data_IF_727405034866
#
_entry.id   IF_727405034866
#
_cell.length_a   1.000
_cell.length_b   1.000
_cell.length_c   1.000
_cell.angle_alpha   90.00
_cell.angle_beta   90.00
_cell.angle_gamma   90.00
#
_symmetry.space_group_name_H-M   'P 1'
#
loop_
_entity.id
_entity.type
_entity.pdbx_description
1 polymer ?
#
# COMPACT_ATOMS: atom_id res chain seq x y z
N UNK A 1 30.08 -54.52 43.02
CA UNK A 1 29.40 -54.43 41.51
C UNK A 1 27.72 -53.78 41.76
N UNK A 2 27.39 -53.05 41.85
CA UNK A 2 26.04 -52.52 41.30
C UNK A 2 25.73 -51.89 40.21
N UNK A 3 25.09 -52.61 39.10
CA UNK A 3 24.95 -51.99 37.86
C UNK A 3 23.61 -50.81 38.34
N UNK A 4 24.08 -49.79 37.63
CA UNK A 4 23.32 -48.44 37.35
C UNK A 4 22.11 -48.88 36.41
N UNK A 5 20.67 -48.96 36.18
CA UNK A 5 20.05 -49.34 35.16
C UNK A 5 19.51 -47.86 35.17
N UNK A 6 20.13 -47.19 33.81
CA UNK A 6 19.61 -45.78 33.40
C UNK A 6 18.25 -46.04 32.50
N UNK A 7 17.09 -45.68 33.34
CA UNK A 7 15.65 -45.49 31.94
C UNK A 7 15.38 -43.91 31.69
N UNK A 8 15.90 -44.34 30.05
CA UNK A 8 15.77 -43.21 29.40
C UNK A 8 13.96 -43.60 29.56
N UNK A 9 13.54 -42.00 29.68
CA UNK A 9 12.23 -41.65 29.70
C UNK A 9 12.23 -40.75 28.37
N UNK A 10 11.71 -41.51 26.89
CA UNK A 10 11.56 -40.94 26.08
C UNK A 10 10.11 -39.80 26.36
N UNK A 11 9.82 -38.41 26.12
CA UNK A 11 9.00 -37.74 25.88
C UNK A 11 8.37 -37.52 24.95
N UNK A 12 7.38 -38.13 24.56
CA UNK A 12 6.63 -37.84 23.32
C UNK A 12 6.00 -36.92 23.29
N UNK A 13 6.79 -35.59 22.85
CA UNK A 13 5.91 -34.68 22.47
C UNK A 13 4.80 -35.04 21.23
N UNK A 14 3.32 -35.07 21.57
CA UNK A 14 2.65 -35.58 20.63
C UNK A 14 2.34 -33.78 20.77
N UNK A 15 2.52 -33.55 19.20
CA UNK A 15 1.83 -31.86 18.67
C UNK A 15 0.65 -32.15 18.27
N UNK A 16 -0.63 -32.14 19.40
CA UNK A 16 -1.62 -32.18 18.71
C UNK A 16 -1.63 -31.28 17.52
N UNK A 17 -1.38 -30.94 16.28
CA UNK A 17 -1.85 -30.55 15.48
C UNK A 17 -3.37 -29.53 15.72
N UNK A 18 -3.92 -28.77 17.16
CA UNK A 18 -5.31 -28.11 16.62
C UNK A 18 -5.42 -27.73 14.95
N UNK A 19 -5.70 -28.81 14.44
CA UNK A 19 -6.47 -27.88 13.01
C UNK A 19 -7.52 -26.06 13.71
N UNK A 20 -6.60 -24.94 13.22
CA UNK A 20 -7.46 -23.53 13.67
C UNK A 20 -8.53 -24.07 12.88
N UNK A 21 -9.77 -23.82 13.16
CA UNK A 21 -10.81 -22.74 12.56
C UNK A 21 -11.25 -22.56 11.85
N UNK A 22 -11.25 -22.27 10.41
CA UNK A 22 -11.25 -21.47 9.34
C UNK A 22 -11.96 -20.09 10.26
N UNK A 23 -11.40 -18.92 9.88
CA UNK A 23 -11.75 -17.61 10.61
C UNK A 23 -13.48 -17.44 9.93
N UNK A 24 -14.10 -17.30 11.18
CA UNK A 24 -15.52 -16.84 10.57
C UNK A 24 -15.84 -14.99 10.53
N UNK A 25 -16.48 -15.03 9.41
CA UNK A 25 -16.58 -13.50 9.49
C UNK A 25 -18.15 -12.86 9.32
N UNK A 26 -18.52 -12.08 10.65
CA UNK A 26 -19.63 -11.54 11.07
C UNK A 26 -19.68 -10.26 10.12
N UNK A 27 -21.07 -10.13 9.73
CA UNK A 27 -21.32 -8.66 8.97
C UNK A 27 -21.74 -7.36 9.81
N UNK A 28 -20.90 -6.74 9.91
CA UNK A 28 -21.24 -5.46 11.04
C UNK A 28 -21.53 -4.22 10.70
N UNK A 29 -21.56 -4.33 8.93
CA UNK A 29 -21.88 -3.28 8.46
C UNK A 29 -22.83 -2.10 9.16
N UNK A 30 -23.50 -2.92 9.98
CA UNK A 30 -24.55 -2.23 10.73
C UNK A 30 -24.44 -1.22 11.71
N UNK A 31 -22.25 -1.46 12.02
CA UNK A 31 -21.72 -0.36 13.40
C UNK A 31 -21.45 0.50 12.48
N UNK A 32 -21.35 1.48 11.42
CA UNK A 32 -20.69 2.05 10.43
C UNK A 32 -21.83 2.75 10.24
N UNK A 33 -22.18 4.07 9.43
CA UNK A 33 -22.73 4.84 8.99
C UNK A 33 -22.34 4.31 7.39
N UNK A 34 -24.12 4.57 6.73
CA UNK A 34 -24.11 3.74 5.34
C UNK A 34 -23.83 5.16 4.69
N UNK A 35 -23.12 5.61 4.42
CA UNK A 35 -22.76 7.02 3.24
C UNK A 35 -22.15 6.06 2.00
N UNK A 36 -22.83 7.07 0.70
CA UNK A 36 -22.76 6.13 -0.50
C UNK A 36 -21.51 6.80 -0.63
N UNK A 37 -19.49 6.93 -1.27
CA UNK A 37 -19.32 7.35 -1.52
C UNK A 37 -18.30 6.63 -1.97
N UNK A 38 -17.34 7.23 -3.04
CA UNK A 38 -16.26 6.06 -3.68
C UNK A 38 -15.09 5.34 -3.42
N UNK A 39 -14.60 6.41 -2.44
CA UNK A 39 -13.51 6.02 -1.72
C UNK A 39 -13.45 6.47 -0.51
N UNK A 40 -13.22 5.54 0.53
CA UNK A 40 -12.44 5.32 2.24
C UNK A 40 -11.41 4.98 2.77
N UNK A 41 -11.54 5.88 3.60
CA UNK A 41 -9.77 5.76 4.25
C UNK A 41 -10.09 4.84 5.53
N UNK A 42 -9.32 3.89 5.81
CA UNK A 42 -9.10 3.37 7.01
C UNK A 42 -7.45 3.85 8.02
N UNK A 43 -7.76 4.81 8.95
CA UNK A 43 -6.82 5.45 9.66
C UNK A 43 -7.23 5.80 11.23
N UNK A 44 -6.57 5.81 11.74
CA UNK A 44 -6.51 6.54 13.78
C UNK A 44 -6.83 8.03 13.56
N UNK A 45 -7.57 8.51 12.78
CA UNK A 45 -7.86 10.13 13.48
C UNK A 45 -8.08 10.81 14.54
N UNK A 46 -7.70 10.01 15.94
CA UNK A 46 -7.41 10.68 17.06
C UNK A 46 -6.83 10.54 17.40
N UNK A 47 -5.87 9.39 17.17
CA UNK A 47 -4.48 9.26 17.99
C UNK A 47 -4.79 8.29 19.26
N UNK A 48 -5.78 7.45 19.39
CA UNK A 48 -6.06 6.46 20.31
C UNK A 48 -5.45 5.24 20.08
N UNK A 49 -4.95 4.94 18.83
CA UNK A 49 -4.28 3.43 18.02
C UNK A 49 -5.68 2.74 17.63
N UNK A 50 -7.05 3.04 17.54
CA UNK A 50 -7.80 2.28 16.48
C UNK A 50 -7.80 3.01 15.34
N UNK A 51 -7.92 2.15 14.42
CA UNK A 51 -8.42 2.60 13.38
C UNK A 51 -9.88 3.12 12.86
N UNK A 52 -9.94 4.11 12.31
CA UNK A 52 -11.59 4.64 12.18
C UNK A 52 -11.93 4.68 10.81
N UNK A 53 -12.99 4.45 10.60
CA UNK A 53 -13.36 4.95 9.15
C UNK A 53 -13.76 6.23 8.71
N UNK A 54 -13.21 6.70 7.48
CA UNK A 54 -13.20 8.12 6.86
C UNK A 54 -14.01 8.11 5.56
N UNK A 55 -14.54 8.84 5.39
CA UNK A 55 -15.34 8.90 3.92
C UNK A 55 -15.17 10.57 3.74
N UNK A 56 -15.27 10.52 2.26
CA UNK A 56 -15.40 11.94 1.70
C UNK A 56 -16.01 12.47 0.94
N UNK A 57 -17.30 13.72 0.76
CA UNK A 57 -18.31 13.59 -0.34
C UNK A 57 -17.76 15.37 -0.77
N UNK A 58 -18.69 15.28 -1.21
CA UNK A 58 -18.78 17.23 -1.58
C UNK A 58 -19.06 18.04 -0.49
N UNK A 59 -19.96 17.74 0.43
CA UNK A 59 -20.40 18.46 1.58
C UNK A 59 -19.99 17.76 2.96
N UNK A 60 -18.80 17.20 3.16
CA UNK A 60 -17.86 17.30 4.03
C UNK A 60 -17.35 15.86 4.18
N UNK A 61 -16.55 15.33 5.17
CA UNK A 61 -15.64 14.42 6.21
C UNK A 61 -16.49 13.75 6.60
N UNK A 62 -17.27 12.93 6.59
CA UNK A 62 -17.91 11.91 7.58
C UNK A 62 -16.67 11.05 8.18
N UNK A 63 -16.77 10.77 9.72
CA UNK A 63 -15.68 9.68 10.24
C UNK A 63 -16.38 9.27 11.28
N UNK A 64 -16.58 7.37 11.30
CA UNK A 64 -16.54 6.58 12.43
C UNK A 64 -15.67 6.38 13.18
N UNK A 65 -15.28 6.88 14.50
CA UNK A 65 -14.49 6.50 15.03
C UNK A 65 -14.62 5.23 15.74
N UNK A 66 -13.77 4.10 15.50
CA UNK A 66 -13.56 3.33 16.31
C UNK A 66 -13.42 3.53 18.36
N UNK A 67 -14.27 2.75 18.52
CA UNK A 67 -13.87 2.33 20.81
C UNK A 67 -13.38 1.36 21.01
N UNK A 68 -13.42 1.61 22.28
CA UNK A 68 -12.44 0.42 22.75
C UNK A 68 -13.17 -0.39 22.92
N UNK A 69 -14.46 -1.08 23.19
CA UNK A 69 -15.74 -1.90 23.22
C UNK A 69 -15.77 -2.12 21.95
N UNK A 70 -15.55 -1.84 20.53
CA UNK A 70 -15.93 -2.09 19.05
C UNK A 70 -17.24 -1.68 18.52
N UNK A 71 -17.25 -0.29 19.37
CA UNK A 71 -18.57 0.10 18.85
C UNK A 71 -17.89 1.45 17.90
N UNK A 72 -18.37 2.29 17.20
CA UNK A 72 -18.62 3.37 16.45
C UNK A 72 -18.86 4.33 16.95
N UNK A 73 -18.65 5.88 17.01
CA UNK A 73 -19.22 6.92 16.59
C UNK A 73 -18.69 7.68 16.01
N UNK A 74 -20.21 8.36 14.79
CA UNK A 74 -20.07 9.17 14.14
C UNK A 74 -20.43 10.46 13.99
N UNK A 75 -19.29 11.44 13.18
CA UNK A 75 -19.22 12.48 13.24
C UNK A 75 -19.10 13.00 11.42
N UNK A 76 -19.72 13.92 11.51
CA UNK A 76 -19.76 14.80 9.76
C UNK A 76 -19.13 16.20 10.40
N UNK A 77 -17.91 15.86 9.25
CA UNK A 77 -17.70 17.62 9.82
C UNK A 77 -18.09 18.66 8.50
N UNK A 78 -19.03 19.71 8.08
CA UNK A 78 -19.93 19.92 6.88
C UNK A 78 -18.75 21.05 6.59
N UNK A 79 -18.30 21.00 5.29
CA UNK A 79 -17.61 21.56 4.49
C UNK A 79 -17.91 21.25 2.73
N UNK A 80 -17.78 22.36 1.79
CA UNK A 80 -17.66 22.21 1.01
C UNK A 80 -16.17 21.73 0.26
N UNK A 81 -15.77 20.29 -0.40
CA UNK A 81 -15.41 19.62 -0.91
C UNK A 81 -15.10 20.08 -2.49
N UNK A 82 -13.87 20.83 -3.10
CA UNK A 82 -14.01 20.69 -4.28
C UNK A 82 -13.43 19.70 -5.64
N UNK A 83 -12.88 18.77 -5.18
CA UNK A 83 -11.97 17.78 -5.38
C UNK A 83 -12.08 16.56 -4.56
N UNK A 84 -13.20 16.06 -4.67
CA UNK A 84 -13.48 14.40 -3.89
C UNK A 84 -12.38 13.40 -4.58
N UNK A 85 -12.00 12.51 -4.18
CA UNK A 85 -11.27 11.69 -4.68
C UNK A 85 -12.08 10.68 -4.84
N UNK A 86 -11.88 10.19 -6.42
CA UNK A 86 -12.17 9.19 -7.45
C UNK A 86 -12.10 7.62 -7.47
N UNK A 87 -10.42 7.84 -7.19
CA UNK A 87 -9.64 6.49 -6.58
C UNK A 87 -8.81 5.89 -5.78
N UNK A 88 -8.04 7.22 -5.23
CA UNK A 88 -7.35 7.17 -4.21
C UNK A 88 -7.40 8.24 -2.97
N UNK A 89 -7.25 7.62 -2.08
CA UNK A 89 -6.98 8.68 -1.04
C UNK A 89 -5.90 8.17 0.24
N UNK A 90 -5.04 9.40 0.58
CA UNK A 90 -4.04 8.77 1.97
C UNK A 90 -4.10 10.07 3.03
N UNK A 91 -3.95 9.35 3.85
CA UNK A 91 -3.96 10.10 5.36
C UNK A 91 -2.93 10.24 6.44
N UNK A 92 -2.46 11.00 7.04
CA UNK A 92 -1.32 11.50 7.41
C UNK A 92 -1.11 12.64 8.74
N UNK A 93 -0.80 12.87 9.45
CA UNK A 93 -0.52 14.38 10.30
C UNK A 93 0.67 15.07 9.23
N UNK A 94 0.14 15.45 8.24
CA UNK A 94 1.33 16.18 7.24
C UNK A 94 1.82 17.71 7.64
N UNK A 95 1.26 18.38 8.51
CA UNK A 95 1.95 19.34 9.40
C UNK A 95 2.51 19.38 10.32
N UNK A 96 2.21 18.17 11.00
CA UNK A 96 2.87 17.72 12.50
C UNK A 96 2.01 18.97 13.84
N UNK A 97 0.29 18.89 13.44
CA UNK A 97 -0.27 19.32 14.66
C UNK A 97 -0.91 18.38 15.84
N UNK A 98 -0.66 17.50 15.04
CA UNK A 98 -1.34 15.88 15.97
C UNK A 98 -2.68 15.97 15.43
N UNK A 99 -2.89 16.01 14.42
CA UNK A 99 -4.20 15.95 13.99
C UNK A 99 -4.49 14.85 12.16
N UNK A 100 -4.65 14.01 11.76
CA UNK A 100 -4.36 13.53 10.41
C UNK A 100 -5.44 14.12 9.89
N UNK A 101 -4.27 14.52 8.52
CA UNK A 101 -4.83 15.46 7.70
C UNK A 101 -5.15 14.70 6.10
N UNK A 102 -6.06 14.63 5.22
CA UNK A 102 -5.67 13.63 3.76
C UNK A 102 -5.55 14.02 2.37
N UNK A 103 -4.86 13.65 2.22
CA UNK A 103 -4.46 13.55 0.45
C UNK A 103 -5.56 12.91 -0.71
N UNK A 104 -6.23 13.60 -1.43
CA UNK A 104 -7.31 13.53 -2.42
C UNK A 104 -7.17 13.02 -3.79
N UNK A 105 -7.39 12.19 -4.22
CA UNK A 105 -6.83 11.67 -5.52
C UNK A 105 -7.56 11.76 -6.54
N UNK A 106 -8.11 12.82 -7.04
CA UNK A 106 -8.81 13.21 -8.25
C UNK A 106 -8.73 12.90 -10.09
N UNK A 107 -9.74 13.01 -10.55
CA UNK A 107 -9.25 12.51 -12.00
C UNK A 107 -9.12 13.92 -12.91
N UNK A 108 -8.57 14.91 -12.19
CA UNK A 108 -8.59 16.52 -12.44
C UNK A 108 -7.69 17.48 -11.82
N UNK A 109 -7.69 16.93 -10.74
CA UNK A 109 -6.51 17.80 -9.23
C UNK A 109 -6.07 16.23 -8.36
N UNK A 110 -5.25 16.84 -7.80
CA UNK A 110 -5.00 16.62 -6.41
C UNK A 110 -5.34 17.56 -5.22
N UNK A 111 -5.83 17.24 -3.89
CA UNK A 111 -6.41 18.20 -2.81
C UNK A 111 -6.00 17.19 -2.07
N UNK A 112 -5.51 18.51 -0.85
CA UNK A 112 -4.97 18.10 0.50
C UNK A 112 -6.07 19.09 1.19
N UNK A 113 -7.04 18.20 2.59
CA UNK A 113 -7.51 19.09 3.69
C UNK A 113 -6.48 18.57 4.68
N UNK A 114 -6.22 20.12 5.06
CA UNK A 114 -5.28 20.04 6.40
C UNK A 114 -6.34 20.57 7.63
N UNK A 115 -6.52 19.42 8.55
CA UNK A 115 -6.85 19.67 9.69
C UNK A 115 -6.51 20.61 10.75
N UNK A 116 -7.89 20.99 11.00
CA UNK A 116 -7.51 22.24 12.50
C UNK A 116 -6.15 21.90 13.48
N UNK A 117 -6.05 22.68 14.36
CA UNK A 117 -5.39 22.56 15.71
C UNK A 117 -6.22 21.33 16.49
N UNK A 118 -7.38 21.35 16.11
CA UNK A 118 -8.39 20.87 17.58
C UNK A 118 -9.33 19.44 16.77
N UNK A 119 -8.91 19.31 15.14
CA UNK A 119 -9.52 18.22 14.35
C UNK A 119 -11.31 18.26 14.09
N UNK A 120 -11.39 19.26 14.58
CA UNK A 120 -12.89 19.47 14.26
C UNK A 120 -13.51 19.91 13.10
N UNK A 121 -12.70 20.92 11.86
CA UNK A 121 -12.92 21.05 10.80
C UNK A 121 -11.34 20.97 9.69
N UNK A 122 -11.47 21.15 8.60
CA UNK A 122 -10.79 20.74 7.55
C UNK A 122 -10.24 21.95 6.62
N UNK A 123 -9.57 22.49 6.24
CA UNK A 123 -9.24 23.89 4.79
C UNK A 123 -8.67 22.87 4.07
N UNK A 124 -9.34 22.83 2.58
CA UNK A 124 -8.79 22.44 1.70
C UNK A 124 -8.01 23.59 0.46
N UNK A 125 -7.03 22.88 -0.07
CA UNK A 125 -5.49 23.41 -0.76
C UNK A 125 -5.35 22.50 -1.65
N UNK A 126 -5.28 23.07 -2.78
CA UNK A 126 -5.18 22.63 -4.37
C UNK A 126 -4.18 23.39 -5.13
N UNK A 127 -2.98 22.87 -6.35
CA UNK A 127 -2.58 23.41 -7.06
C UNK A 127 -4.14 23.13 -8.22
N UNK A 128 -4.13 24.31 -9.22
CA UNK A 128 -4.97 24.55 -10.15
C UNK A 128 -4.03 23.84 -11.58
N UNK A 129 -3.37 22.58 -11.65
CA UNK A 129 -2.77 21.95 -12.11
C UNK A 129 -3.64 20.37 -12.35
N UNK A 130 -3.67 20.28 -13.82
CA UNK A 130 -4.33 18.98 -13.80
C UNK A 130 -4.26 17.69 -13.78
N UNK A 131 -4.36 16.61 -13.21
CA UNK A 131 -3.59 15.21 -13.13
C UNK A 131 -4.97 14.67 -12.97
N UNK A 132 -4.65 13.48 -13.68
CA UNK A 132 -5.60 12.26 -13.95
C UNK A 132 -5.02 11.28 -12.68
N UNK A 133 -5.35 11.52 -11.51
CA UNK A 133 -4.58 10.81 -10.17
C UNK A 133 -5.10 9.25 -10.51
N UNK A 134 -4.12 8.16 -10.13
CA UNK A 134 -4.41 6.80 -9.53
C UNK A 134 -4.34 6.43 -8.29
N UNK A 135 -3.08 6.83 -7.63
CA UNK A 135 -2.62 6.51 -6.61
C UNK A 135 -1.63 7.93 -5.96
N UNK A 136 -2.04 7.91 -4.93
CA UNK A 136 -1.93 8.88 -3.84
C UNK A 136 -0.95 8.24 -2.64
N UNK A 137 0.52 9.07 -1.92
CA UNK A 137 1.09 8.78 -1.18
C UNK A 137 1.39 9.62 -0.28
N UNK A 138 1.92 9.15 1.01
CA UNK A 138 2.21 10.57 2.15
C UNK A 138 3.38 9.48 2.55
N UNK A 139 4.54 10.36 2.41
CA UNK A 139 5.52 9.84 2.70
C UNK A 139 6.79 10.87 2.58
N UNK A 140 7.76 10.79 3.66
CA UNK A 140 9.09 11.38 3.50
C UNK A 140 10.16 10.96 2.23
N UNK A 141 9.91 12.03 1.28
CA UNK A 141 10.82 11.58 0.31
C UNK A 141 12.04 11.49 -0.01
N UNK A 142 12.30 12.69 1.16
CA UNK A 142 13.85 13.40 0.32
C UNK A 142 14.88 13.18 2.46
N UNK A 143 14.06 12.32 2.76
CA UNK A 143 14.66 12.10 4.33
C UNK A 143 15.00 13.41 5.19
N UNK A 144 13.85 14.03 5.67
CA UNK A 144 14.21 15.59 5.69
C UNK A 144 13.39 15.52 7.29
N UNK A 145 12.41 14.55 7.28
CA UNK A 145 11.82 14.22 8.55
C UNK A 145 10.54 15.49 8.33
N UNK A 146 9.85 15.57 7.31
CA UNK A 146 8.84 16.38 7.10
C UNK A 146 7.95 15.50 5.93
N UNK A 147 6.64 14.82 6.00
CA UNK A 147 5.66 14.44 4.82
C UNK A 147 5.79 15.39 4.11
N UNK A 148 6.11 14.35 2.84
CA UNK A 148 5.68 14.47 1.50
C UNK A 148 4.66 13.77 1.00
N UNK A 149 4.06 14.45 -0.39
CA UNK A 149 3.41 13.61 -1.37
C UNK A 149 3.85 13.41 -2.50
N UNK A 150 3.33 11.59 -3.08
CA UNK A 150 3.55 11.62 -4.52
C UNK A 150 2.06 10.99 -4.70
N UNK A 151 1.95 11.55 -5.93
CA UNK A 151 0.75 11.84 -6.62
C UNK A 151 0.90 10.56 -8.15
N UNK A 152 0.43 9.44 -7.98
CA UNK A 152 0.54 8.66 -9.68
C UNK A 152 -0.65 9.62 -10.59
N UNK A 153 0.15 9.43 -11.94
CA UNK A 153 -1.03 10.41 -12.79
C UNK A 153 -0.58 9.72 -14.27
N UNK A 154 -1.63 9.23 -14.46
CA UNK A 154 -2.07 8.00 -15.95
C UNK A 154 -1.58 8.25 -16.91
N UNK A 155 -1.82 9.53 -17.12
CA UNK A 155 -1.90 10.37 -18.69
C UNK A 155 -0.45 10.95 -19.33
N UNK A 156 0.33 11.45 -18.14
CA UNK A 156 1.74 12.09 -17.93
C UNK A 156 2.57 11.71 -16.80
N UNK A 157 3.29 12.85 -16.82
CA UNK A 157 4.83 12.36 -15.38
C UNK A 157 3.82 12.37 -13.89
N UNK A 158 4.41 11.94 -13.18
CA UNK A 158 4.06 11.79 -11.45
C UNK A 158 3.84 13.24 -11.31
N UNK A 159 3.23 13.54 -9.84
CA UNK A 159 3.34 14.63 -9.05
C UNK A 159 4.04 14.63 -7.72
N UNK A 160 4.93 14.88 -7.94
CA UNK A 160 5.43 14.79 -6.28
C UNK A 160 5.67 15.85 -5.42
N UNK A 161 5.06 16.33 -4.28
CA UNK A 161 5.00 17.37 -3.69
C UNK A 161 5.87 17.72 -1.90
N UNK A 162 6.74 18.41 -2.36
CA UNK A 162 7.55 18.98 -1.17
C UNK A 162 6.73 19.58 -0.41
N UNK A 163 6.60 18.85 1.34
CA UNK A 163 6.31 19.49 2.27
C UNK A 163 7.46 21.07 2.64
N UNK A 164 7.01 21.97 2.69
CA UNK A 164 7.99 23.31 3.22
C UNK A 164 7.89 23.25 4.43
N UNK A 165 7.08 22.48 5.44
CA UNK A 165 6.84 22.94 6.85
C UNK A 165 6.35 23.72 7.23
N UNK A 166 4.95 24.27 6.62
CA UNK A 166 4.12 25.46 6.78
C UNK A 166 2.37 25.42 6.48
N UNK A 167 2.52 23.85 6.66
CA UNK A 167 1.09 23.34 5.44
C UNK A 167 1.11 23.64 4.14
N UNK A 168 1.94 23.81 3.36
CA UNK A 168 1.81 24.13 2.06
C UNK A 168 2.79 22.76 1.03
N UNK A 169 2.25 21.98 0.73
CA UNK A 169 2.20 20.98 -0.04
C UNK A 169 2.95 21.94 -1.66
N UNK A 170 4.07 22.09 -1.69
CA UNK A 170 4.13 22.52 -2.95
C UNK A 170 4.99 21.55 -4.12
N UNK A 171 4.45 21.58 -5.68
CA UNK A 171 4.93 20.77 -6.70
C UNK A 171 6.40 20.68 -6.97
N UNK A 172 7.12 19.23 -6.52
CA UNK A 172 8.32 19.97 -7.00
C UNK A 172 8.65 18.70 -7.84
N UNK A 173 9.06 19.00 -9.19
CA UNK A 173 9.46 17.74 -10.19
C UNK A 173 11.16 16.81 -9.63
N UNK A 174 11.94 18.23 -8.94
CA UNK A 174 13.29 17.97 -8.59
C UNK A 174 13.18 17.28 -7.50
N UNK A 175 12.26 16.32 -6.14
CA UNK A 175 11.95 16.18 -5.13
C UNK A 175 12.44 14.51 -5.54
N UNK A 176 11.99 14.14 -6.54
CA UNK A 176 11.84 13.09 -7.20
C UNK A 176 12.01 12.69 -8.90
N UNK A 177 12.84 12.44 -9.41
CA UNK A 177 13.11 12.25 -10.64
C UNK A 177 12.61 10.84 -11.27
N UNK A 178 11.29 11.18 -11.64
CA UNK A 178 10.61 9.28 -12.50
C UNK A 178 11.30 10.17 -13.62
N UNK A 179 10.72 9.17 -14.58
CA UNK A 179 10.84 9.18 -15.71
C UNK A 179 9.17 10.20 -16.20
N UNK A 180 9.17 11.20 -16.90
CA UNK A 180 8.23 11.78 -17.20
C UNK A 180 7.17 11.17 -18.37
N UNK A 181 7.05 10.17 -17.95
CA UNK A 181 5.69 9.50 -19.00
C UNK A 181 4.63 9.10 -18.29
N UNK A 182 3.93 8.34 -19.29
CA UNK A 182 2.02 8.31 -18.61
C UNK A 182 2.16 6.83 -18.37
N UNK A 183 1.39 5.96 -18.13
CA UNK A 183 0.89 4.56 -17.23
C UNK A 183 1.04 4.94 -16.08
N UNK A 184 1.55 5.76 -15.29
CA UNK A 184 1.58 5.46 -13.53
C UNK A 184 0.43 5.33 -12.94
N UNK A 185 0.14 3.82 -12.40
CA UNK A 185 -0.36 3.17 -11.81
C UNK A 185 -0.63 3.35 -10.49
N UNK A 186 0.69 2.77 -9.30
CA UNK A 186 0.72 2.48 -8.37
C UNK A 186 1.89 3.15 -8.06
N UNK A 187 2.25 4.11 -7.21
CA UNK A 187 3.51 3.82 -6.06
C UNK A 187 3.69 3.20 -4.90
N UNK A 188 4.42 2.13 -4.40
CA UNK A 188 4.44 1.67 -3.60
C UNK A 188 5.62 1.88 -2.89
N UNK A 189 5.89 2.34 -1.41
CA UNK A 189 7.11 2.59 -0.81
C UNK A 189 7.50 1.59 -0.20
N UNK A 190 9.18 1.24 0.14
CA UNK A 190 9.20 -0.11 0.74
C UNK A 190 10.91 0.43 1.05
N UNK A 191 11.85 -0.38 1.63
CA UNK A 191 13.04 -0.52 1.70
C UNK A 191 13.11 -2.30 1.52
N UNK A 192 13.45 -1.88 0.16
CA UNK A 192 13.68 -3.28 -0.42
C UNK A 192 14.73 -4.44 -0.41
N UNK A 193 15.96 -3.12 -0.20
CA UNK A 193 17.36 -4.33 0.05
C UNK A 193 17.82 -3.35 1.30
N UNK A 194 16.73 -3.14 2.65
CA UNK A 194 17.51 -3.12 3.49
C UNK A 194 18.67 -2.38 4.46
N UNK A 195 18.99 -1.21 3.36
CA UNK A 195 19.91 -0.28 3.16
C UNK A 195 19.12 0.39 4.53
N UNK A 196 18.23 0.91 4.98
CA UNK A 196 17.10 1.77 5.80
C UNK A 196 16.56 3.26 4.75
N UNK A 197 16.82 3.26 4.00
CA UNK A 197 16.47 4.06 3.20
C UNK A 197 14.75 3.45 2.21
N UNK A 198 13.87 4.55 2.67
CA UNK A 198 12.73 4.02 1.76
C UNK A 198 12.50 4.23 0.01
N UNK A 199 12.49 3.14 -0.44
CA UNK A 199 12.53 3.12 -2.27
C UNK A 199 11.07 3.41 -2.49
N UNK A 200 11.06 3.07 -4.20
CA UNK A 200 9.79 3.46 -4.51
C UNK A 200 9.51 2.55 -5.75
N UNK A 201 8.44 1.45 -5.85
CA UNK A 201 8.01 0.99 -6.62
C UNK A 201 7.32 1.24 -7.51
N UNK A 202 7.14 1.59 -8.83
CA UNK A 202 6.71 2.16 -9.84
C UNK A 202 5.44 1.44 -10.67
N UNK A 203 4.32 0.91 -10.31
CA UNK A 203 3.66 -0.12 -11.52
C UNK A 203 2.92 0.88 -12.07
N UNK A 204 3.04 0.37 -13.70
CA UNK A 204 2.75 0.33 -14.82
C UNK A 204 1.81 0.12 -15.64
N UNK A 205 0.54 1.12 -16.07
CA UNK A 205 -0.14 -0.12 -17.27
C UNK A 205 -0.88 1.53 -18.01
N UNK A 206 -0.64 1.11 -19.43
CA UNK A 206 -0.71 2.05 -20.39
C UNK A 206 -1.44 1.06 -21.58
N UNK A 207 -2.75 1.63 -21.53
CA UNK A 207 -3.51 0.46 -22.48
C UNK A 207 -2.74 1.21 -23.92
N UNK A 208 -2.82 0.60 -25.02
CA UNK A 208 -2.01 0.99 -26.30
C UNK A 208 -0.53 0.40 -26.68
N UNK A 209 0.35 0.63 -25.50
CA UNK A 209 1.77 0.42 -25.40
C UNK A 209 1.85 -1.09 -25.45
N UNK A 210 2.60 -1.19 -25.96
CA UNK A 210 3.48 -2.47 -26.11
C UNK A 210 4.23 -3.23 -25.24
N UNK A 211 4.56 -4.40 -25.26
CA UNK A 211 5.51 -4.73 -24.25
C UNK A 211 7.22 -4.25 -24.38
N UNK A 212 8.08 -3.91 -23.16
CA UNK A 212 8.90 -3.52 -23.08
C UNK A 212 8.49 -1.70 -23.59
N UNK A 213 7.50 -1.15 -23.74
CA UNK A 213 7.55 0.22 -23.65
C UNK A 213 7.70 1.14 -21.61
N UNK A 214 8.49 1.87 -22.14
CA UNK A 214 8.27 2.56 -20.76
C UNK A 214 7.52 3.18 -20.18
N UNK A 215 6.04 3.34 -21.12
CA UNK A 215 4.81 3.29 -19.90
C UNK A 215 3.97 2.44 -19.28
N UNK A 216 4.74 1.20 -19.80
CA UNK A 216 4.16 -0.08 -19.56
C UNK A 216 5.23 -1.19 -18.79
N UNK A 217 6.08 -0.79 -18.47
CA UNK A 217 7.58 -1.48 -17.39
C UNK A 217 7.35 -0.75 -16.49
N UNK A 218 7.60 -2.00 -15.42
CA UNK A 218 7.58 -1.20 -14.02
C UNK A 218 9.19 -0.54 -13.39
N UNK A 219 9.11 0.55 -12.89
CA UNK A 219 9.83 1.01 -12.33
C UNK A 219 9.92 0.44 -10.79
N UNK A 220 11.59 0.67 -10.49
CA UNK A 220 12.40 0.31 -9.46
C UNK A 220 13.04 1.66 -8.79
N UNK A 221 12.27 2.21 -7.82
CA UNK A 221 13.70 4.18 -7.60
C UNK A 221 14.74 3.56 -6.18
N UNK A 222 15.46 2.99 -6.29
CA UNK A 222 16.30 2.76 -5.47
C UNK A 222 16.54 4.51 -5.08
N UNK A 223 16.51 4.79 -3.70
CA UNK A 223 17.10 5.93 -2.49
C UNK A 223 18.49 5.50 -2.50
N UNK A 224 19.02 6.74 -2.57
CA UNK A 224 20.63 6.08 -2.52
C UNK A 224 21.60 7.16 -1.31
N UNK A 225 20.28 7.44 -0.42
CA UNK A 225 20.44 8.39 0.65
C UNK A 225 20.88 9.79 1.28
N UNK A 226 21.60 10.21 -0.52
CA UNK A 226 21.83 11.96 -0.63
C UNK A 226 20.50 12.89 -1.05
N UNK A 227 19.55 12.22 -0.88
CA UNK A 227 17.97 12.78 -1.31
C UNK A 227 18.14 12.53 -2.83
N UNK A 228 18.57 11.83 -4.07
CA UNK A 228 18.71 11.25 -4.97
C UNK A 228 18.31 9.63 -5.16
N UNK A 229 17.43 9.73 -6.69
CA UNK A 229 16.80 8.52 -6.62
C UNK A 229 17.69 7.98 -7.85
N UNK A 230 17.62 6.40 -7.70
CA UNK A 230 18.09 5.57 -9.18
C UNK A 230 16.97 4.52 -9.90
N UNK A 231 17.06 4.73 -11.06
CA UNK A 231 15.59 3.53 -11.93
C UNK A 231 16.60 2.35 -11.79
N UNK A 232 16.35 1.09 -10.89
CA UNK A 232 17.27 0.08 -10.93
C UNK A 232 16.57 -1.41 -11.53
N UNK A 233 15.25 -1.15 -12.05
CA UNK A 233 14.12 -2.51 -12.13
C UNK A 233 14.60 -3.68 -13.37
N UNK A 234 15.76 -3.31 -13.91
CA UNK A 234 15.86 -3.89 -14.81
C UNK A 234 16.73 -4.83 -14.25
N UNK A 235 17.83 -3.63 -13.46
CA UNK A 235 19.37 -4.88 -13.18
C UNK A 235 19.11 -5.78 -11.82
N UNK A 236 17.87 -5.70 -11.33
CA UNK A 236 17.58 -6.25 -10.04
C UNK A 236 16.34 -7.50 -10.32
N UNK A 237 16.10 -7.32 -11.50
CA UNK A 237 14.85 -8.41 -12.16
C UNK A 237 13.49 -7.68 -11.84
N UNK A 238 12.67 -6.65 -11.40
CA UNK A 238 11.78 -6.11 -10.92
C UNK A 238 11.12 -5.14 -12.39
N UNK A 239 11.53 -5.35 -13.45
CA UNK A 239 11.26 -5.01 -14.89
C UNK A 239 9.98 -5.82 -15.16
N UNK A 240 9.11 -5.80 -14.69
CA UNK A 240 7.87 -6.05 -15.52
C UNK A 240 7.59 -5.62 -16.43
N UNK A 241 7.14 -5.80 -17.51
CA UNK A 241 6.48 -5.12 -18.74
C UNK A 241 5.11 -5.45 -19.11
N UNK A 242 4.26 -6.23 -18.26
CA UNK A 242 2.79 -6.19 -18.15
C UNK A 242 2.25 -5.19 -17.63
N UNK A 243 1.09 -5.45 -17.90
CA UNK A 243 -0.22 -4.04 -17.02
C UNK A 243 -0.38 -4.10 -16.15
N UNK A 244 0.41 -3.54 -14.99
CA UNK A 244 0.50 -3.73 -13.42
C UNK A 244 -0.18 -2.65 -12.74
N UNK A 245 -1.14 -3.07 -12.07
CA UNK A 245 -2.21 -2.17 -10.89
C UNK A 245 -1.83 -1.97 -9.63
N UNK A 246 -0.78 -3.01 -9.24
CA UNK A 246 -0.70 -2.87 -7.87
C UNK A 246 0.87 -4.10 -7.66
N UNK A 247 0.86 -3.86 -6.69
CA UNK A 247 1.78 -4.72 -5.83
C UNK A 247 2.06 -4.83 -4.50
N UNK A 248 2.19 -5.85 -4.15
CA UNK A 248 1.74 -6.46 -2.28
C UNK A 248 3.39 -6.73 -2.49
N UNK A 249 4.07 -6.36 -1.13
CA UNK A 249 5.21 -6.41 -1.03
C UNK A 249 5.37 -6.83 1.00
N UNK A 250 5.52 -8.26 0.91
CA UNK A 250 6.38 -8.33 2.06
C UNK A 250 7.25 -9.75 2.16
N UNK A 251 7.95 -10.12 3.64
CA UNK A 251 8.41 -11.19 3.93
C UNK A 251 7.89 -12.09 3.88
N UNK A 252 7.47 -13.01 2.84
CA UNK A 252 6.88 -14.41 2.84
C UNK A 252 7.06 -15.57 3.09
N UNK A 253 8.62 -15.64 2.89
CA UNK A 253 8.90 -16.53 3.62
C UNK A 253 9.58 -16.50 5.06
N UNK A 254 9.36 -15.30 5.39
CA UNK A 254 10.10 -14.70 7.33
C UNK A 254 12.08 -15.22 7.00
N UNK A 255 12.44 -14.55 5.57
CA UNK A 255 13.69 -14.15 5.76
C UNK A 255 14.24 -13.49 6.27
N UNK A 256 13.65 -12.14 6.28
CA UNK A 256 13.66 -11.34 6.78
C UNK A 256 13.87 -10.00 5.81
N UNK A 257 13.29 -10.12 4.20
CA UNK A 257 13.97 -9.26 2.88
C UNK A 257 11.96 -9.51 2.69
N UNK A 258 11.76 -8.47 2.05
CA UNK A 258 10.66 -7.92 1.34
C UNK A 258 10.70 -8.75 0.06
N UNK A 259 9.85 -9.18 -0.15
CA UNK A 259 9.33 -10.00 -1.39
C UNK A 259 7.75 -9.44 -2.45
N UNK A 260 7.62 -9.71 -3.61
CA UNK A 260 6.56 -8.48 -3.88
C UNK A 260 5.73 -10.05 -4.96
N UNK A 261 3.97 -9.92 -4.72
CA UNK A 261 3.34 -10.28 -5.28
C UNK A 261 2.79 -9.10 -6.58
N UNK A 262 2.81 -9.02 -7.63
CA UNK A 262 2.97 -8.26 -8.97
C UNK A 262 1.47 -8.87 -9.26
N UNK A 263 0.47 -8.01 -9.46
CA UNK A 263 -0.85 -7.78 -9.85
C UNK A 263 -1.00 -7.72 -11.02
N UNK A 264 -1.19 -8.26 -11.76
CA UNK A 264 -1.44 -7.95 -13.87
C UNK A 264 -2.59 -7.84 -14.49
N UNK A 265 -2.83 -6.44 -15.10
CA UNK A 265 -4.32 -6.29 -15.05
C UNK A 265 -5.27 -7.13 -16.47
N UNK A 266 -4.30 -7.83 -17.44
CA UNK A 266 -4.67 -8.82 -18.40
C UNK A 266 -3.49 -9.95 -18.80
N UNK A 267 -2.46 -9.87 -17.92
CA UNK A 267 -1.31 -10.79 -18.46
C UNK A 267 -1.11 -11.75 -16.77
N UNK A 268 -0.22 -12.68 -16.87
CA UNK A 268 -0.14 -13.18 -15.66
C UNK A 268 0.69 -12.48 -14.70
N UNK A 269 0.02 -12.60 -13.50
CA UNK A 269 0.78 -11.66 -12.51
C UNK A 269 2.11 -12.43 -11.93
N UNK A 270 2.86 -12.02 -11.03
CA UNK A 270 4.27 -12.63 -10.97
C UNK A 270 4.49 -12.64 -9.53
N UNK A 271 5.35 -13.30 -8.96
CA UNK A 271 5.69 -13.34 -7.52
C UNK A 271 7.58 -13.46 -7.50
N UNK A 272 7.73 -12.63 -6.95
CA UNK A 272 9.37 -12.40 -6.82
C UNK A 272 9.64 -12.54 -5.71
N UNK A 273 10.55 -13.81 -5.67
CA UNK A 273 11.49 -13.35 -4.69
C UNK A 273 12.65 -12.99 -4.41
N UNK A 274 12.98 -12.20 -3.22
CA UNK A 274 13.84 -11.75 -2.92
C UNK A 274 15.27 -12.67 -2.74
N UNK A 275 16.70 -12.38 -2.72
CA UNK A 275 17.40 -12.80 -2.42
C UNK A 275 18.14 -12.46 -1.29
N UNK A 276 18.49 -11.84 -0.86
CA UNK A 276 19.09 -11.47 0.78
C UNK A 276 19.61 -9.99 0.21
N UNK A 277 19.73 -9.64 -1.12
CA UNK A 277 20.78 -8.89 -1.77
C UNK A 277 20.11 -8.04 -2.48
N UNK A 278 18.66 -7.72 -2.81
CA UNK A 278 18.00 -6.56 -3.34
C UNK A 278 18.11 -7.58 -4.77
N UNK A 279 18.00 -8.50 -5.04
CA UNK A 279 18.20 -9.12 -6.50
C UNK A 279 16.80 -10.26 -6.36
N UNK A 280 15.86 -9.47 -7.26
CA UNK A 280 14.57 -10.47 -7.15
C UNK A 280 14.32 -11.64 -8.65
N UNK A 281 14.14 -12.48 -8.43
CA UNK A 281 13.49 -13.61 -9.27
C UNK A 281 11.96 -13.85 -9.58
N UNK A 282 11.49 -14.12 -10.70
CA UNK A 282 10.27 -14.37 -10.61
C UNK A 282 9.74 -16.17 -10.08
N UNK A 283 9.23 -16.77 -8.77
CA UNK A 283 8.81 -17.73 -8.51
C UNK A 283 7.32 -18.23 -9.01
N UNK A 284 6.67 -17.52 -9.18
CA UNK A 284 5.81 -17.55 -9.72
C UNK A 284 4.39 -19.00 -9.85
N UNK A 285 5.33 -19.65 -11.48
CA UNK A 285 5.17 -20.85 -11.36
C UNK A 285 5.49 -22.21 -10.33
N UNK A 286 6.25 -22.07 -9.28
CA UNK A 286 6.75 -22.89 -8.06
C UNK A 286 5.19 -22.92 -6.96
N UNK A 287 4.68 -21.67 -6.93
CA UNK A 287 3.96 -20.92 -5.60
C UNK A 287 2.56 -21.71 -5.65
N UNK A 288 1.75 -22.13 -6.63
CA UNK A 288 1.03 -23.08 -6.42
C UNK A 288 -0.23 -21.99 -6.82
N UNK A 289 0.03 -20.45 -7.53
CA UNK A 289 -0.70 -19.42 -7.03
C UNK A 289 -1.23 -19.20 -9.02
N UNK A 290 -2.18 -19.49 -9.22
CA UNK A 290 -3.10 -19.65 -10.52
C UNK A 290 -2.26 -17.73 -11.22
N UNK A 291 -1.39 -17.56 -11.87
CA UNK A 291 -0.89 -16.61 -12.03
C UNK A 291 -2.08 -16.19 -13.72
N UNK A 292 -3.16 -16.83 -14.12
CA UNK A 292 -3.72 -16.55 -14.60
C UNK A 292 -5.30 -15.96 -14.47
N UNK A 293 -5.03 -15.31 -12.85
CA UNK A 293 -6.32 -14.91 -12.40
C UNK A 293 -6.45 -12.85 -12.91
N UNK A 294 -6.65 -13.07 -13.58
CA UNK A 294 -6.69 -12.15 -15.33
C UNK A 294 -7.34 -11.02 -14.01
N UNK A 295 -7.28 -9.68 -14.15
CA UNK A 295 -8.24 -8.34 -14.05
C UNK A 295 -8.78 -8.35 -12.73
N UNK A 296 -7.82 -8.52 -11.90
CA UNK A 296 -7.56 -8.20 -10.21
C UNK A 296 -7.01 -6.58 -10.38
N UNK A 297 -7.70 -5.93 -9.74
CA UNK A 297 -7.63 -4.72 -9.45
C UNK A 297 -6.38 -4.53 -8.11
N UNK A 298 -6.88 -5.52 -6.91
CA UNK A 298 -5.93 -5.47 -6.14
C UNK A 298 -6.03 -6.60 -5.38
N UNK A 299 -4.72 -7.27 -4.81
CA UNK A 299 -4.80 -8.16 -3.43
C UNK A 299 -4.52 -8.02 -2.57
N UNK A 300 -4.66 -8.36 -1.53
CA UNK A 300 -4.51 -8.35 -0.33
C UNK A 300 -3.55 -9.21 0.30
N UNK A 301 -2.38 -8.85 1.00
CA UNK A 301 -1.69 -10.00 1.80
C UNK A 301 -1.73 -9.69 3.45
N UNK A 302 -1.72 -11.07 4.17
CA UNK A 302 -2.40 -10.85 5.81
C UNK A 302 -2.02 -12.09 6.05
N UNK A 303 -1.74 -12.66 7.48
CA UNK A 303 -1.85 -14.12 7.89
C UNK A 303 -2.90 -13.70 8.38
N UNK A 304 -3.75 -14.83 7.55
CA UNK A 304 -5.24 -15.03 7.24
C UNK A 304 -5.63 -16.33 8.60
N UNK A 305 -4.97 -17.00 9.12
CA UNK A 305 -4.71 -17.90 9.74
C UNK A 305 -3.82 -18.28 11.33
N UNK A 306 -3.81 -17.23 11.17
CA UNK A 306 -2.21 -16.68 12.68
C UNK A 306 -1.21 -18.06 12.27
N UNK A 307 -0.68 -18.48 11.54
CA UNK A 307 0.56 -19.49 11.33
C UNK A 307 1.58 -18.55 11.40
N UNK A 308 1.70 -17.39 11.14
CA UNK A 308 3.01 -16.56 11.19
C UNK A 308 3.48 -16.56 9.52
N UNK A 309 2.51 -16.86 8.72
CA UNK A 309 2.71 -16.55 7.24
C UNK A 309 1.85 -15.51 6.56
N UNK A 310 2.76 -15.17 5.57
CA UNK A 310 1.62 -13.86 4.86
C UNK A 310 1.09 -14.56 3.58
N UNK A 311 -0.54 -15.03 4.01
CA UNK A 311 -1.08 -15.22 2.74
C UNK A 311 -1.14 -14.37 1.70
N UNK A 312 -2.49 -14.91 0.39
CA UNK A 312 -2.91 -13.82 -0.41
C UNK A 312 -3.99 -14.29 -0.43
N UNK A 313 -4.62 -12.97 -0.87
CA UNK A 313 -6.64 -13.02 -0.80
C UNK A 313 -6.23 -12.49 -2.19
N UNK A 314 -6.67 -13.25 -3.45
CA UNK A 314 -7.32 -12.15 -4.38
C UNK A 314 -8.63 -12.31 -4.67
N UNK A 315 -8.67 -10.66 -4.88
CA UNK A 315 -9.63 -10.06 -4.91
C UNK A 315 -11.01 -10.62 -6.34
N UNK A 316 -10.35 -10.95 -7.56
CA UNK A 316 -11.57 -10.86 -8.82
C UNK A 316 -11.75 -12.44 -8.73
N UNK A 317 -10.61 -13.12 -8.65
CA UNK A 317 -10.81 -14.93 -7.93
C UNK A 317 -11.56 -15.34 -6.91
N UNK A 318 -11.50 -14.68 -6.33
CA UNK A 318 -12.12 -14.67 -4.95
C UNK A 318 -11.49 -16.59 -4.24
N UNK A 319 -10.14 -16.22 -4.29
CA UNK A 319 -9.48 -17.34 -4.05
C UNK A 319 -8.38 -16.72 -2.87
N UNK A 320 -8.40 -17.25 -1.73
CA UNK A 320 -7.31 -16.96 -0.64
C UNK A 320 -6.30 -18.56 -0.73
N UNK A 321 -5.22 -18.25 -0.87
CA UNK A 321 -4.00 -18.70 -0.67
C UNK A 321 -3.05 -18.89 0.24
N UNK A 322 -3.22 -20.00 0.79
CA UNK A 322 -2.53 -20.16 2.08
C UNK A 322 -0.98 -20.20 2.04
N UNK A 323 -0.05 -19.73 2.37
CA UNK A 323 1.21 -19.84 2.32
C UNK A 323 1.77 -20.65 3.24
N UNK A 324 2.20 -22.27 2.79
CA UNK A 324 2.99 -23.25 4.00
C UNK A 324 4.10 -23.12 4.38
N UNK A 325 4.90 -21.52 4.28
CA UNK A 325 6.13 -21.51 5.19
C UNK A 325 7.29 -21.20 4.09
N UNK A 326 6.91 -21.94 2.82
CA UNK A 326 8.13 -22.25 1.52
C UNK A 326 7.17 -21.07 0.48
N UNK A 327 6.60 -19.90 0.86
CA UNK A 327 5.98 -20.13 -0.40
C UNK A 327 5.27 -20.54 -1.75
N UNK A 328 4.92 -22.28 -1.11
CA UNK A 328 4.21 -22.41 -2.23
C UNK A 328 2.32 -22.98 -1.68
#
# INVERSE_FOLDING_TARGET
>A
MKKLLLCAFAIFMVSTLMSQEPPTFTNKSELIENYSYNTSITVDMDGDYLDDFVRVSETGVGIDYQQADGTFVSVFIDMIIQWIPDWSAAAADIDGNGYTDLLLGNGQRASFLFANEDGTAFTEKFEDLYIFSQRTNIVDINNDGDLDAFVCHDVDGNHPYRNDGNQNMVLDFDLIQTLDLAGNYASLWVDYDNDGDTDMHLTKCRQGSSPGDPERTNAMYRNNGDGTYTEVAESIGLADNEQSWATIWHDFDNDGDYDAFCVNHSEANRFYENDGTGFFTDIIASTGINPTDLGAWENHGADFDNDGFVDVFSEMARELYMNNGDMT
#
